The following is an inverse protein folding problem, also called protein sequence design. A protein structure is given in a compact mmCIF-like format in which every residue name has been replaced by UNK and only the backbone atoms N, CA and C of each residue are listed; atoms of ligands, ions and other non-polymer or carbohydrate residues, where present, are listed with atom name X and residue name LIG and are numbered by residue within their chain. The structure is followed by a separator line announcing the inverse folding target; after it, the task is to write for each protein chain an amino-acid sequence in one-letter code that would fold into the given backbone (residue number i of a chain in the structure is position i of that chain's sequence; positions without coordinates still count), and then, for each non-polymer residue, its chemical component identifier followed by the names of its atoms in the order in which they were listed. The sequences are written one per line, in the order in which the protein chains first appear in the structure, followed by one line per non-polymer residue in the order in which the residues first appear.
data_IF_055756075838
#
_entry.id   IF_055756075838
#
_cell.length_a   1.000
_cell.length_b   1.000
_cell.length_c   1.000
_cell.angle_alpha   90.00
_cell.angle_beta   90.00
_cell.angle_gamma   90.00
#
_symmetry.space_group_name_H-M   'P 1'
#
loop_
_entity.id
_entity.type
_entity.pdbx_description
1 polymer ?
#
# COMPACT_ATOMS: atom_id res chain seq x y z
N UNK A 1 11.56 0.31 -17.92
CA UNK A 1 10.65 1.60 -17.51
C UNK A 1 11.62 2.37 -16.40
N UNK A 2 11.30 3.78 -16.54
CA UNK A 2 12.32 4.27 -15.45
C UNK A 2 11.72 3.68 -13.86
N UNK A 3 12.76 3.68 -12.97
CA UNK A 3 12.74 3.65 -11.42
C UNK A 3 12.05 4.62 -10.83
N UNK A 4 12.24 5.95 -11.70
CA UNK A 4 11.59 6.52 -10.83
C UNK A 4 10.25 6.52 -10.72
N UNK A 5 9.59 6.37 -12.23
CA UNK A 5 8.03 6.28 -12.20
C UNK A 5 7.44 4.85 -11.34
N UNK A 6 8.02 3.74 -11.59
CA UNK A 6 7.59 2.79 -10.65
C UNK A 6 7.82 3.31 -9.17
N UNK A 7 8.60 4.08 -8.45
CA UNK A 7 8.66 4.53 -7.42
C UNK A 7 7.33 5.72 -6.79
N UNK A 8 6.74 6.05 -7.81
CA UNK A 8 5.49 7.05 -8.08
C UNK A 8 4.25 6.20 -8.07
N UNK A 9 4.16 5.18 -8.70
CA UNK A 9 2.92 4.16 -8.76
C UNK A 9 3.35 3.58 -7.66
N UNK A 10 4.08 3.00 -6.92
CA UNK A 10 4.23 2.37 -5.47
C UNK A 10 3.61 3.05 -4.34
N UNK A 11 3.92 4.41 -4.73
CA UNK A 11 3.32 5.64 -3.45
C UNK A 11 1.82 5.97 -3.64
N UNK A 12 1.61 5.85 -4.81
CA UNK A 12 0.00 5.93 -5.05
C UNK A 12 -0.43 5.14 -4.52
N UNK A 13 0.13 3.52 -5.03
CA UNK A 13 -0.76 2.23 -4.29
C UNK A 13 -0.70 2.06 -3.16
N UNK A 14 0.27 2.77 -2.26
CA UNK A 14 0.18 2.72 -0.89
C UNK A 14 -0.88 3.90 -0.51
N UNK A 15 -1.08 5.23 -1.00
CA UNK A 15 -1.65 5.87 -0.29
C UNK A 15 -3.24 5.80 -0.79
N UNK A 16 -3.24 4.91 -2.08
CA UNK A 16 -4.82 4.37 -1.77
C UNK A 16 -5.32 3.32 -0.89
N UNK A 17 -4.33 2.62 -0.63
CA UNK A 17 -4.25 1.10 0.12
C UNK A 17 -4.86 1.73 1.33
N UNK A 18 -4.14 2.83 2.03
CA UNK A 18 -3.96 3.79 3.25
C UNK A 18 -5.64 4.07 3.65
N UNK A 19 -6.39 4.58 2.29
CA UNK A 19 -7.33 5.68 2.80
C UNK A 19 -8.39 4.32 2.41
N UNK A 20 -8.38 3.51 1.83
CA UNK A 20 -9.46 2.05 2.03
C UNK A 20 -9.09 1.18 3.24
N UNK A 21 -8.48 0.95 3.67
CA UNK A 21 -7.63 0.69 5.03
C UNK A 21 -8.51 1.52 6.28
N UNK A 22 -8.48 3.11 6.32
CA UNK A 22 -8.85 3.51 7.30
C UNK A 22 -10.37 3.81 7.39
N UNK A 23 -10.97 3.14 5.96
CA UNK A 23 -12.25 3.75 5.33
C UNK A 23 -13.08 2.08 6.48
N UNK A 24 -12.09 1.09 5.90
CA UNK A 24 -12.65 -0.37 6.25
C UNK A 24 -12.46 -0.48 7.88
N UNK A 25 -11.35 0.18 8.77
CA UNK A 25 -11.08 0.24 10.06
C UNK A 25 -12.98 0.80 10.83
N UNK A 26 -13.15 2.30 10.31
CA UNK A 26 -13.82 2.93 10.86
C UNK A 26 -15.38 2.12 10.48
N UNK A 27 -15.42 1.30 9.18
CA UNK A 27 -16.89 0.75 8.78
C UNK A 27 -16.82 -0.68 9.86
N UNK A 28 -15.64 -0.94 10.73
CA UNK A 28 -15.87 -2.09 11.14
C UNK A 28 -15.71 -3.62 10.19
N UNK A 29 -15.36 -3.31 9.23
CA UNK A 29 -15.37 -4.73 8.13
C UNK A 29 -14.31 -5.32 8.00
N UNK A 30 -13.58 -6.05 9.57
CA UNK A 30 -12.40 -6.73 9.45
C UNK A 30 -11.69 -7.69 8.86
N UNK A 31 -12.18 -8.43 7.92
CA UNK A 31 -12.38 -8.92 6.91
C UNK A 31 -11.47 -7.68 5.46
N UNK A 32 -11.97 -7.36 5.54
CA UNK A 32 -11.54 -5.73 4.51
C UNK A 32 -10.40 -5.00 4.91
N UNK A 33 -10.57 -4.93 6.43
CA UNK A 33 -9.10 -4.15 6.88
C UNK A 33 -8.22 -5.29 7.11
N UNK A 34 -7.92 -6.59 7.60
CA UNK A 34 -6.85 -7.29 7.77
C UNK A 34 -6.70 -7.58 5.75
N UNK A 35 -6.99 -7.16 4.83
CA UNK A 35 -6.58 -7.89 3.22
C UNK A 35 -6.00 -6.33 3.48
N UNK A 36 -6.14 -5.27 3.52
CA UNK A 36 -5.95 -4.20 3.23
C UNK A 36 -4.29 -3.55 3.83
N UNK A 37 -4.13 -4.18 4.89
CA UNK A 37 -3.15 -3.98 6.13
C UNK A 37 -2.04 -5.16 5.21
N UNK A 38 -2.42 -6.36 5.14
CA UNK A 38 -1.59 -7.36 4.28
C UNK A 38 -0.85 -6.82 2.71
N UNK A 39 -1.47 -6.19 1.65
CA UNK A 39 -1.54 -5.22 1.00
C UNK A 39 -0.20 -4.25 1.11
N UNK A 40 -0.72 -3.39 2.49
CA UNK A 40 -0.12 -2.16 2.66
C UNK A 40 1.54 -2.74 3.67
N UNK A 41 1.63 -3.56 3.73
CA UNK A 41 2.59 -4.55 4.52
C UNK A 41 3.26 -5.17 2.94
N UNK A 42 3.04 -5.41 2.42
CA UNK A 42 3.85 -6.37 1.01
C UNK A 42 4.27 -4.94 0.32
N UNK A 43 3.26 -3.59 -0.38
CA UNK A 43 3.38 -2.56 -0.44
C UNK A 43 4.68 -2.14 -0.21
N UNK A 44 5.36 -1.64 1.00
CA UNK A 44 5.93 -1.27 1.77
C UNK A 44 7.47 -2.07 1.66
N UNK A 45 7.54 -2.94 2.16
CA UNK A 45 8.31 -4.16 1.67
C UNK A 45 8.79 -3.96 0.28
N UNK A 46 7.75 -3.87 -1.42
CA UNK A 46 8.62 -3.54 -2.19
C UNK A 46 8.77 -2.68 -2.73
N UNK A 47 8.39 -1.17 -2.00
CA UNK A 47 8.90 -0.12 -1.73
C UNK A 47 10.16 -0.11 -1.48
N UNK A 48 10.56 -1.02 -0.21
CA UNK A 48 11.76 -0.38 0.39
C UNK A 48 12.86 -1.10 -0.83
N UNK A 49 12.32 -2.51 -1.33
CA UNK A 49 13.68 -2.95 -2.30
C UNK A 49 13.67 -2.10 -3.98
N UNK A 50 12.98 -1.24 -4.31
CA UNK A 50 12.54 -0.35 -5.19
C UNK A 50 13.54 0.99 -4.78
N UNK A 51 13.37 1.20 -3.58
CA UNK A 51 14.19 2.66 -3.25
C UNK A 51 15.57 2.35 -2.45
N UNK A 52 15.85 1.00 -2.33
CA UNK A 52 17.68 0.75 -1.82
C UNK A 52 18.23 0.35 -2.85
N UNK A 53 17.72 0.07 -4.04
CA UNK A 53 18.34 -0.94 -5.19
C UNK A 53 18.97 0.97 -6.49
#
# INVERSE_FOLDING_TARGET
MNARRLRTMYVFGILLNAVALIYAAVDGAILFAVTFGIVMVYLGVRYWMVSTA
#
